data_IF_971533510382
#
_entry.id   IF_971533510382
#
_cell.length_a   1.000
_cell.length_b   1.000
_cell.length_c   1.000
_cell.angle_alpha   90.00
_cell.angle_beta   90.00
_cell.angle_gamma   90.00
#
_symmetry.space_group_name_H-M   'P 1'
#
loop_
_entity.id
_entity.type
_entity.pdbx_description
1 polymer ?
#
# COMPACT_ATOMS: atom_id res chain seq x y z
N UNK A 1 -30.98 6.34 18.64
CA UNK A 1 -30.06 6.74 17.77
C UNK A 1 -30.02 6.44 16.56
N UNK A 2 -29.56 7.64 15.73
CA UNK A 2 -29.42 7.21 14.53
C UNK A 2 -28.36 6.93 13.60
N UNK A 3 -28.07 5.93 12.99
CA UNK A 3 -26.76 5.52 12.55
C UNK A 3 -25.77 6.40 11.59
N UNK A 4 -26.50 7.60 11.38
CA UNK A 4 -25.74 8.55 10.54
C UNK A 4 -26.35 10.37 10.86
N UNK A 5 -25.72 11.22 11.08
CA UNK A 5 -25.97 12.38 11.17
C UNK A 5 -25.19 13.37 10.02
N UNK A 6 -25.47 14.30 10.22
CA UNK A 6 -25.21 15.39 9.21
C UNK A 6 -25.24 16.67 10.28
N UNK A 7 -23.62 17.52 10.00
CA UNK A 7 -23.42 18.42 10.61
C UNK A 7 -22.27 19.12 10.11
N UNK A 8 -22.43 20.39 9.52
CA UNK A 8 -21.68 21.48 9.37
C UNK A 8 -21.56 21.07 7.44
N UNK A 9 -22.25 20.29 7.29
CA UNK A 9 -21.80 19.58 5.55
C UNK A 9 -21.28 18.22 5.43
N UNK A 10 -21.01 17.80 6.78
CA UNK A 10 -20.22 16.70 7.09
C UNK A 10 -20.80 15.21 7.35
N UNK A 11 -21.20 14.30 6.61
CA UNK A 11 -21.85 13.15 7.29
C UNK A 11 -20.97 12.22 8.16
N UNK A 12 -21.76 12.12 9.25
CA UNK A 12 -20.51 11.16 10.41
C UNK A 12 -21.76 9.91 10.59
N UNK A 13 -21.21 8.85 10.84
CA UNK A 13 -21.43 7.49 11.15
C UNK A 13 -20.92 6.83 12.58
N UNK A 14 -22.06 6.34 13.29
CA UNK A 14 -21.40 5.55 13.98
C UNK A 14 -21.00 4.70 14.23
N UNK A 15 -19.81 4.65 15.08
CA UNK A 15 -18.93 3.68 15.27
C UNK A 15 -19.16 3.34 16.69
N UNK A 16 -19.56 2.09 17.44
CA UNK A 16 -19.23 1.73 18.61
C UNK A 16 -20.73 2.96 19.54
N UNK A 17 -19.85 3.52 20.49
CA UNK A 17 -20.49 5.22 21.30
C UNK A 17 -19.98 5.86 20.52
N UNK A 18 -19.44 6.03 19.64
CA UNK A 18 -18.85 7.73 18.65
C UNK A 18 -19.30 7.72 17.65
N UNK A 19 -19.48 8.64 16.98
CA UNK A 19 -19.61 8.92 15.43
C UNK A 19 -18.87 9.68 15.18
N UNK A 20 -17.64 8.75 14.05
CA UNK A 20 -16.82 9.14 13.07
C UNK A 20 -17.29 10.26 11.75
N UNK A 21 -15.81 11.17 11.38
CA UNK A 21 -16.18 11.95 9.94
C UNK A 21 -16.90 10.33 8.88
N UNK A 22 -17.29 10.62 8.21
CA UNK A 22 -17.69 9.98 7.20
C UNK A 22 -16.77 10.20 5.94
N UNK A 23 -15.38 10.72 5.91
CA UNK A 23 -14.48 11.05 4.73
C UNK A 23 -14.85 10.85 3.68
N UNK A 24 -15.32 10.08 2.42
CA UNK A 24 -15.68 9.45 1.51
C UNK A 24 -15.43 10.51 0.62
N UNK A 25 -14.41 10.45 -0.33
CA UNK A 25 -13.89 11.37 -0.89
C UNK A 25 -15.03 11.04 -2.43
N UNK A 26 -15.15 12.59 -2.91
CA UNK A 26 -16.73 12.21 -3.81
C UNK A 26 -16.29 11.67 -5.17
N UNK A 27 -14.78 11.02 -5.65
CA UNK A 27 -14.69 10.29 -6.61
C UNK A 27 -14.28 8.74 -6.41
N UNK A 28 -14.27 7.89 -5.17
CA UNK A 28 -14.72 6.76 -4.84
C UNK A 28 -13.42 6.58 -3.10
N UNK A 29 -13.32 5.47 -3.19
CA UNK A 29 -12.31 5.15 -2.20
C UNK A 29 -11.06 5.02 -2.92
N UNK A 30 -9.93 5.64 -1.50
CA UNK A 30 -8.54 4.99 -1.98
C UNK A 30 -7.94 3.71 -2.02
N UNK A 31 -7.92 2.78 -2.59
CA UNK A 31 -6.99 1.52 -2.61
C UNK A 31 -5.57 1.68 -2.31
N UNK A 32 -5.64 1.59 -0.95
CA UNK A 32 -4.03 1.23 -0.19
C UNK A 32 -4.15 -0.36 0.31
N UNK A 33 -2.79 -0.94 -0.55
CA UNK A 33 -2.77 -2.04 -0.69
C UNK A 33 -1.77 -2.64 0.75
N UNK A 34 -1.07 -3.23 0.76
CA UNK A 34 0.26 -4.01 1.71
C UNK A 34 1.49 -2.93 2.07
N UNK A 35 1.73 -2.40 1.05
CA UNK A 35 2.89 -1.17 0.80
C UNK A 35 2.47 0.02 1.48
N UNK A 36 1.33 0.61 0.98
CA UNK A 36 0.92 1.76 1.52
C UNK A 36 0.75 1.44 3.31
N UNK A 37 -0.09 0.67 3.63
CA UNK A 37 0.02 -0.03 4.98
C UNK A 37 1.19 -0.16 6.19
N UNK A 38 2.04 -0.50 5.13
CA UNK A 38 2.96 -0.73 5.97
C UNK A 38 3.96 1.00 6.07
N UNK A 39 3.60 1.60 5.16
CA UNK A 39 4.60 2.94 5.07
C UNK A 39 3.13 3.59 6.26
N UNK A 40 2.40 3.93 5.96
CA UNK A 40 1.63 4.49 7.15
C UNK A 40 1.91 3.66 8.73
N UNK A 41 2.29 2.57 8.93
CA UNK A 41 2.40 2.50 10.46
C UNK A 41 4.07 2.94 10.87
N UNK A 42 5.05 2.92 9.20
CA UNK A 42 6.18 3.53 10.10
C UNK A 42 6.32 4.69 10.12
N UNK A 43 5.49 5.25 9.13
CA UNK A 43 5.54 7.05 9.02
C UNK A 43 4.83 7.82 10.60
N UNK A 44 3.49 6.65 11.34
CA UNK A 44 2.79 6.87 12.72
C UNK A 44 3.61 6.96 13.51
N UNK A 45 4.40 5.82 13.70
CA UNK A 45 6.04 5.85 15.00
C UNK A 45 6.84 6.63 14.55
N UNK A 46 7.46 6.73 13.39
CA UNK A 46 9.05 7.72 13.36
C UNK A 46 8.69 8.65 13.12
N UNK A 47 7.70 9.28 12.49
CA UNK A 47 7.43 10.89 11.86
C UNK A 47 5.73 11.28 12.22
N UNK A 48 5.43 11.77 13.48
CA UNK A 48 4.17 11.46 14.22
C UNK A 48 3.40 13.07 13.23
N UNK A 49 4.78 13.96 13.41
CA UNK A 49 4.63 15.47 12.85
C UNK A 49 4.09 15.10 11.54
N UNK A 50 4.58 14.39 10.71
CA UNK A 50 4.39 14.47 9.03
C UNK A 50 2.99 13.89 9.01
N UNK A 51 2.60 12.67 9.48
CA UNK A 51 1.47 12.21 9.86
C UNK A 51 0.22 12.78 10.53
N UNK A 52 0.38 14.32 11.43
CA UNK A 52 -0.59 15.10 11.59
C UNK A 52 -0.87 15.62 10.70
N UNK A 53 0.40 16.34 10.32
CA UNK A 53 0.18 17.41 8.74
C UNK A 53 -0.68 16.92 7.96
N UNK A 54 -0.16 15.71 7.23
CA UNK A 54 -1.34 14.71 6.27
C UNK A 54 -2.77 14.53 6.12
N UNK A 55 -2.86 14.38 7.89
CA UNK A 55 -4.16 14.62 7.75
C UNK A 55 -4.92 15.92 8.01
N UNK A 56 -4.54 16.42 8.60
CA UNK A 56 -4.97 17.62 8.73
C UNK A 56 -5.47 18.32 7.48
N UNK A 57 -4.51 18.19 6.36
CA UNK A 57 -4.78 18.76 4.87
C UNK A 57 -5.32 17.50 4.24
N UNK A 58 -5.81 16.45 4.97
CA UNK A 58 -6.76 15.30 3.77
C UNK A 58 -6.05 15.05 2.91
N UNK A 59 -5.23 14.70 3.01
CA UNK A 59 -4.06 14.67 2.00
C UNK A 59 -3.41 13.11 1.97
N UNK A 60 -3.70 12.51 3.14
CA UNK A 60 -3.23 11.04 3.86
C UNK A 60 -3.46 9.94 3.29
N UNK A 61 -4.28 10.07 2.88
CA UNK A 61 -4.79 8.63 2.07
C UNK A 61 -4.37 8.71 0.56
N UNK A 62 -4.71 9.96 -0.09
CA UNK A 62 -4.15 9.93 -1.37
C UNK A 62 -2.48 9.64 -0.92
N UNK A 63 -1.63 10.23 -0.43
CA UNK A 63 -0.30 10.03 -0.20
C UNK A 63 -0.08 8.99 0.21
N UNK A 64 -0.65 7.95 0.64
CA UNK A 64 -0.67 6.42 0.84
C UNK A 64 -0.67 5.59 -0.38
N UNK A 65 -2.07 6.07 -1.21
CA UNK A 65 -2.18 5.25 -2.48
C UNK A 65 -1.53 5.55 -3.72
N UNK A 66 -0.63 7.12 -3.57
CA UNK A 66 0.43 7.38 -4.36
C UNK A 66 1.60 6.11 -3.97
N UNK A 67 2.14 6.32 -2.66
CA UNK A 67 3.01 5.34 -2.29
C UNK A 67 3.03 3.90 -2.78
N UNK A 68 1.72 3.48 -2.47
CA UNK A 68 1.17 1.54 -2.71
C UNK A 68 1.23 1.56 -3.93
N UNK A 69 0.99 2.84 -4.94
CA UNK A 69 1.08 2.57 -6.05
C UNK A 69 2.52 2.50 -6.86
N UNK A 70 3.42 3.21 -6.76
CA UNK A 70 4.73 3.47 -6.61
C UNK A 70 5.66 1.90 -6.43
N UNK A 71 5.45 1.98 -5.23
CA UNK A 71 6.00 0.44 -4.38
C UNK A 71 5.76 -0.58 -5.31
N UNK A 72 4.63 -1.12 -5.99
CA UNK A 72 3.94 -2.04 -6.36
C UNK A 72 4.73 -1.80 -7.65
N UNK A 73 4.65 -0.88 -8.53
CA UNK A 73 5.40 -0.53 -9.55
C UNK A 73 6.70 -0.83 -9.86
N UNK A 74 7.52 -0.37 -8.78
CA UNK A 74 8.62 -1.27 -8.57
C UNK A 74 9.70 -2.13 -8.17
N UNK A 75 8.35 -2.91 -7.35
CA UNK A 75 8.33 -4.46 -7.09
C UNK A 75 8.17 -5.38 -8.53
N UNK A 76 7.18 -4.64 -9.16
CA UNK A 76 6.85 -5.53 -10.46
C UNK A 76 8.45 -5.43 -11.78
N UNK A 77 8.88 -4.11 -11.53
CA UNK A 77 9.74 -3.76 -12.17
C UNK A 77 11.10 -4.40 -11.79
N UNK A 78 11.50 -4.67 -10.66
CA UNK A 78 12.46 -5.18 -9.83
C UNK A 78 12.25 -6.93 -9.93
N UNK A 79 11.30 -7.32 -10.48
CA UNK A 79 11.42 -8.87 -10.40
C UNK A 79 11.20 -9.31 -11.56
N UNK A 80 11.07 -7.99 -12.61
CA UNK A 80 11.52 -8.56 -13.79
C UNK A 80 12.84 -8.66 -14.52
N UNK A 81 13.28 -7.36 -13.54
CA UNK A 81 14.92 -7.08 -14.01
C UNK A 81 15.51 -8.54 -13.50
N UNK A 82 15.31 -8.95 -12.46
CA UNK A 82 16.37 -10.20 -11.88
C UNK A 82 15.54 -11.62 -12.29
N UNK A 83 14.50 -11.67 -12.48
CA UNK A 83 13.84 -12.42 -13.57
C UNK A 83 15.24 -12.91 -14.80
N UNK A 84 15.18 -11.98 -15.70
CA UNK A 84 16.11 -11.52 -17.05
C UNK A 84 17.16 -12.47 -16.16
N UNK A 85 18.34 -11.79 -14.61
CA UNK A 85 19.60 -11.95 -14.71
C UNK A 85 19.66 -13.00 -14.48
N UNK A 86 18.55 -13.93 -13.49
CA UNK A 86 18.89 -15.25 -12.90
C UNK A 86 18.74 -16.12 -14.01
N UNK A 87 18.64 -15.42 -15.13
CA UNK A 87 18.09 -16.63 -16.52
C UNK A 87 16.56 -17.70 -16.47
N UNK A 88 15.74 -16.61 -15.87
CA UNK A 88 13.90 -17.42 -15.46
C UNK A 88 13.59 -17.14 -16.72
N UNK A 89 12.96 -18.43 -17.12
CA UNK A 89 12.08 -17.97 -18.69
C UNK A 89 11.12 -19.00 -18.41
N UNK A 90 10.33 -19.06 -19.61
CA UNK A 90 9.03 -19.74 -20.18
C UNK A 90 9.63 -21.09 -20.04
N UNK A 91 10.75 -21.66 -20.78
CA UNK A 91 11.47 -22.78 -20.60
C UNK A 91 11.37 -23.48 -19.45
N UNK A 92 11.71 -22.80 -18.52
CA UNK A 92 11.98 -23.54 -16.44
C UNK A 92 10.24 -23.63 -16.83
N UNK A 93 9.37 -23.08 -16.59
CA UNK A 93 8.28 -23.53 -16.56
C UNK A 93 7.35 -25.02 -17.03
N UNK A 94 8.21 -25.16 -18.28
CA UNK A 94 7.78 -25.87 -18.79
C UNK A 94 8.63 -27.31 -18.50
N UNK A 95 9.53 -26.94 -17.91
CA UNK A 95 10.62 -28.00 -17.38
C UNK A 95 10.30 -28.39 -15.86
N UNK A 96 10.16 -27.37 -14.86
CA UNK A 96 9.94 -27.44 -13.57
C UNK A 96 9.10 -26.24 -12.82
N UNK A 97 7.74 -26.46 -12.90
CA UNK A 97 7.06 -25.80 -12.49
C UNK A 97 7.40 -24.99 -11.09
N UNK A 98 7.71 -26.41 -10.31
CA UNK A 98 7.92 -26.25 -8.96
C UNK A 98 8.88 -24.93 -8.70
N UNK A 99 10.30 -25.48 -9.49
CA UNK A 99 11.68 -24.72 -9.26
C UNK A 99 11.42 -22.88 -9.55
N UNK A 100 10.21 -22.79 -11.11
CA UNK A 100 10.12 -21.98 -11.70
C UNK A 100 9.69 -20.95 -9.99
N UNK A 101 8.22 -21.62 -9.73
CA UNK A 101 7.71 -20.99 -8.34
C UNK A 101 8.47 -20.36 -7.32
N UNK A 102 9.22 -21.48 -7.24
CA UNK A 102 10.58 -21.50 -5.72
C UNK A 102 11.28 -19.81 -5.62
N UNK A 103 11.65 -19.97 -7.13
CA UNK A 103 12.73 -18.65 -7.70
C UNK A 103 12.01 -17.83 -8.01
N UNK A 104 10.51 -17.45 -8.53
CA UNK A 104 9.72 -16.09 -8.42
C UNK A 104 9.81 -15.88 -7.37
N UNK A 105 9.34 -16.93 -6.24
CA UNK A 105 8.89 -16.35 -4.93
C UNK A 105 10.22 -15.64 -4.19
N UNK A 106 11.58 -16.12 -3.93
CA UNK A 106 12.56 -15.87 -3.49
C UNK A 106 12.80 -14.76 -3.90
N UNK A 107 12.69 -14.39 -5.63
CA UNK A 107 13.11 -12.76 -6.17
C UNK A 107 11.88 -11.84 -5.81
N UNK A 108 10.28 -12.00 -5.23
CA UNK A 108 9.65 -11.42 -5.05
C UNK A 108 9.59 -10.70 -4.03
N UNK A 109 10.57 -11.80 -2.87
CA UNK A 109 10.78 -10.96 -1.84
C UNK A 109 12.00 -10.52 -1.34
N UNK A 110 13.15 -10.51 -2.30
CA UNK A 110 13.97 -9.92 -2.38
C UNK A 110 13.81 -8.45 -3.39
N UNK A 111 12.76 -8.24 -4.06
CA UNK A 111 12.70 -6.89 -4.53
C UNK A 111 11.61 -5.98 -3.76
N UNK A 112 11.01 -6.96 -2.75
CA UNK A 112 10.13 -6.61 -1.83
C UNK A 112 10.61 -6.26 -0.45
N UNK A 113 11.89 -6.67 -0.19
CA UNK A 113 12.79 -5.76 0.60
C UNK A 113 13.79 -5.14 0.47
N UNK A 114 14.02 -4.93 -0.94
CA UNK A 114 14.87 -3.73 -1.57
C UNK A 114 13.79 -2.26 -1.65
N UNK A 115 12.41 -2.35 -2.46
CA UNK A 115 11.53 -1.49 -1.94
C UNK A 115 10.88 -0.56 -0.21
N UNK A 116 11.01 -1.91 0.28
CA UNK A 116 10.57 -1.90 1.89
C UNK A 116 11.64 -0.87 2.23
N UNK A 117 12.65 -0.76 2.12
CA UNK A 117 14.22 0.08 2.17
C UNK A 117 13.69 1.30 1.78
N UNK A 118 13.95 1.20 0.45
CA UNK A 118 14.59 2.12 -0.71
C UNK A 118 12.75 4.01 -0.18
N UNK A 119 12.06 2.72 -0.13
CA UNK A 119 10.89 3.55 -0.37
C UNK A 119 9.64 4.25 1.30
N UNK A 120 9.87 2.63 1.63
CA UNK A 120 8.66 2.57 2.67
C UNK A 120 9.03 2.97 4.07
N UNK A 121 10.50 2.80 4.36
CA UNK A 121 11.22 3.26 5.13
C UNK A 121 12.21 4.37 5.73
#
# INVERSE_FOLDING_TARGET
MKERIIENGIEYVKSGDYYIPNLKAPEGTYNIGRYGKLHSIFIKENRPAFYSMKMLNGTWLAYLEEIDTSAKEMVDKLVKDMAVKQGITEELIAKDQMAWVGAMNNIRHSAEEIVCKDLLF
#
